data_IF_886200100131
#
_entry.id   IF_886200100131
#
_cell.length_a   1.000
_cell.length_b   1.000
_cell.length_c   1.000
_cell.angle_alpha   90.00
_cell.angle_beta   90.00
_cell.angle_gamma   90.00
#
_symmetry.space_group_name_H-M   'P 1'
#
loop_
_entity.id
_entity.type
_entity.pdbx_description
1 polymer ?
#
# COMPACT_ATOMS: atom_id res chain seq x y z
N UNK A 1 12.75 2.16 32.89
CA UNK A 1 13.14 2.66 31.27
C UNK A 1 12.40 2.41 30.69
N UNK A 2 11.58 3.03 30.11
CA UNK A 2 10.45 2.31 29.16
C UNK A 2 11.16 1.97 27.76
N UNK A 3 11.24 0.84 26.96
CA UNK A 3 11.49 1.04 25.49
C UNK A 3 10.34 1.81 24.58
N UNK A 4 11.45 2.62 23.41
CA UNK A 4 10.70 3.04 22.80
C UNK A 4 10.24 2.12 21.64
N UNK A 5 8.52 1.66 21.66
CA UNK A 5 7.98 0.54 21.06
C UNK A 5 8.07 0.00 19.64
N UNK A 6 8.93 0.97 19.16
CA UNK A 6 8.98 1.31 17.29
C UNK A 6 9.98 2.08 16.99
N UNK A 7 11.37 1.85 17.28
CA UNK A 7 12.10 3.02 17.19
C UNK A 7 12.25 3.13 15.41
N UNK A 8 12.64 4.29 14.70
CA UNK A 8 13.23 4.57 13.38
C UNK A 8 14.59 3.41 12.94
N UNK A 9 14.34 2.62 11.86
CA UNK A 9 14.85 1.58 10.93
C UNK A 9 15.50 2.32 9.80
N UNK A 10 16.49 1.55 8.89
CA UNK A 10 16.50 1.54 7.47
C UNK A 10 16.25 0.45 6.53
N UNK A 11 16.27 1.42 5.19
CA UNK A 11 16.18 -0.42 4.34
C UNK A 11 16.97 0.59 3.27
N UNK A 12 18.02 0.17 3.09
CA UNK A 12 19.51 0.85 1.83
C UNK A 12 19.40 2.10 2.81
N UNK A 13 19.30 3.55 1.62
CA UNK A 13 19.83 4.82 2.21
C UNK A 13 18.66 5.16 2.68
N UNK A 14 17.42 4.89 2.84
CA UNK A 14 15.89 5.01 3.35
C UNK A 14 15.30 5.14 4.90
N UNK A 15 15.59 6.02 5.37
CA UNK A 15 15.24 6.13 6.86
C UNK A 15 13.57 6.07 6.91
N UNK A 16 12.79 4.89 7.66
CA UNK A 16 11.34 4.48 8.25
C UNK A 16 11.46 5.05 9.77
N UNK A 17 10.72 6.11 9.74
CA UNK A 17 9.87 7.09 11.16
C UNK A 17 9.98 5.68 12.20
N UNK A 18 9.42 4.58 11.65
CA UNK A 18 8.83 3.54 12.84
C UNK A 18 8.87 2.15 12.25
N UNK A 19 8.93 0.91 12.96
CA UNK A 19 8.50 -0.35 12.22
C UNK A 19 6.92 -0.74 11.88
N UNK A 20 5.88 0.52 11.88
CA UNK A 20 4.86 -0.19 11.20
C UNK A 20 4.73 -0.04 9.72
N UNK A 21 4.18 -1.19 9.40
CA UNK A 21 4.17 -1.46 7.71
C UNK A 21 2.67 -1.55 7.12
N UNK A 22 2.05 -1.03 6.44
CA UNK A 22 0.80 -1.51 5.93
C UNK A 22 1.21 -2.63 4.83
N UNK A 23 0.79 -4.02 4.28
CA UNK A 23 0.93 -4.93 3.73
C UNK A 23 0.12 -4.59 2.44
N UNK A 24 0.40 -5.04 1.05
CA UNK A 24 0.14 -4.85 -0.14
C UNK A 24 -1.38 -5.65 -0.29
N UNK A 25 -2.34 -4.91 0.00
CA UNK A 25 -4.02 -5.37 -0.02
C UNK A 25 -4.47 -4.83 -1.14
N UNK A 26 -5.46 -5.66 -2.36
CA UNK A 26 -5.62 -5.04 -3.03
C UNK A 26 -7.12 -4.35 -2.32
N UNK A 27 -7.38 -3.70 -3.09
CA UNK A 27 -8.46 -2.38 -2.48
C UNK A 27 -9.81 -1.98 -3.04
N UNK A 28 -9.62 -2.63 -4.09
CA UNK A 28 -10.64 -2.32 -5.45
C UNK A 28 -11.23 -0.25 -5.27
N UNK A 29 -10.54 -0.11 -5.19
CA UNK A 29 -10.31 1.71 -5.46
C UNK A 29 -9.30 2.14 -6.91
N UNK A 30 -8.90 1.51 -7.36
CA UNK A 30 -8.74 1.52 -8.81
C UNK A 30 -9.34 1.71 -9.98
N UNK A 31 -10.15 2.35 -10.49
CA UNK A 31 -10.91 2.51 -11.59
C UNK A 31 -10.98 0.92 -12.40
N UNK A 32 -11.62 0.69 -13.18
CA UNK A 32 -11.72 -0.55 -13.79
C UNK A 32 -10.57 -0.86 -14.73
N UNK A 33 -10.04 -0.01 -15.17
CA UNK A 33 -8.71 0.10 -16.12
C UNK A 33 -7.80 -0.01 -15.36
N UNK A 34 -7.82 -0.03 -13.96
CA UNK A 34 -6.52 0.38 -13.33
C UNK A 34 -5.94 1.26 -13.15
N UNK A 35 -6.76 2.10 -13.64
CA UNK A 35 -5.74 3.67 -13.10
C UNK A 35 -6.19 4.01 -11.85
N UNK A 36 -5.25 4.65 -11.46
CA UNK A 36 -5.35 5.42 -9.87
C UNK A 36 -6.88 6.65 -9.99
N UNK A 37 -7.34 6.09 -8.90
CA UNK A 37 -8.27 7.59 -8.68
C UNK A 37 -8.14 8.39 -7.48
N UNK A 38 -9.32 9.40 -7.00
CA UNK A 38 -9.21 10.18 -5.64
C UNK A 38 -8.81 9.69 -4.55
N UNK A 39 -10.22 8.33 -4.53
CA UNK A 39 -10.25 7.86 -4.07
C UNK A 39 -8.89 7.08 -3.03
N UNK A 40 -8.58 5.61 -3.86
CA UNK A 40 -7.29 5.52 -3.73
C UNK A 40 -5.93 6.08 -3.34
N UNK A 41 -5.81 7.57 -3.88
CA UNK A 41 -4.92 8.51 -2.77
C UNK A 41 -5.38 9.09 -1.86
N UNK A 42 -6.30 9.34 -1.43
CA UNK A 42 -6.84 9.81 -0.35
C UNK A 42 -7.05 8.49 0.86
N UNK A 43 -7.26 7.29 0.34
CA UNK A 43 -6.71 6.09 1.06
C UNK A 43 -5.24 6.31 1.75
N UNK A 44 -4.33 6.13 0.79
CA UNK A 44 -3.05 6.15 1.05
C UNK A 44 -2.65 6.99 2.38
N UNK A 45 -3.07 8.46 1.70
CA UNK A 45 -3.15 10.02 2.74
C UNK A 45 -3.68 9.45 3.60
N UNK A 46 -4.71 8.88 4.16
CA UNK A 46 -5.45 8.69 5.64
C UNK A 46 -4.00 7.46 5.95
N UNK A 47 -4.09 6.91 5.62
CA UNK A 47 -2.78 5.53 6.53
C UNK A 47 -1.20 6.88 6.64
N UNK A 48 -0.58 7.22 5.21
CA UNK A 48 0.29 8.28 5.50
C UNK A 48 0.14 9.15 6.83
N UNK A 49 -0.90 10.15 6.91
CA UNK A 49 -1.13 11.07 8.31
C UNK A 49 -1.30 10.27 9.74
N UNK A 50 -1.91 9.01 9.71
CA UNK A 50 -1.75 7.69 10.87
C UNK A 50 -0.79 7.44 11.07
N UNK A 51 0.33 8.07 10.97
CA UNK A 51 1.25 7.59 11.41
C UNK A 51 2.82 6.18 10.66
N UNK A 52 2.22 5.12 9.68
CA UNK A 52 2.32 4.52 9.10
C UNK A 52 3.94 4.56 8.52
N UNK A 53 4.80 3.68 9.19
CA UNK A 53 6.30 4.24 8.31
C UNK A 53 6.41 3.75 7.15
N UNK A 54 6.14 2.76 6.67
CA UNK A 54 5.69 2.11 5.16
C UNK A 54 4.87 1.78 4.78
N UNK A 55 4.21 1.98 3.26
CA UNK A 55 3.10 1.30 2.76
C UNK A 55 3.62 0.70 1.37
N UNK A 56 2.98 -0.50 1.11
CA UNK A 56 3.59 -1.51 0.23
C UNK A 56 1.99 -1.18 -0.68
N UNK A 57 1.95 -0.42 -1.76
CA UNK A 57 0.77 -0.52 -2.47
C UNK A 57 -0.07 -1.82 -2.76
N UNK A 58 -1.25 -2.18 -2.53
CA UNK A 58 -1.93 -3.32 -3.66
C UNK A 58 -1.13 -3.34 -4.59
N UNK A 59 -2.28 -4.84 -5.33
CA UNK A 59 -1.61 -5.37 -6.64
C UNK A 59 -1.78 -4.13 -8.13
N UNK A 60 -0.27 -4.12 -8.93
CA UNK A 60 0.00 -3.29 -10.01
C UNK A 60 0.09 -4.21 -10.69
N UNK A 61 -0.61 -4.27 -11.68
CA UNK A 61 -0.31 -5.17 -13.11
C UNK A 61 0.73 -4.48 -13.98
N UNK A 62 1.20 -5.47 -14.53
CA UNK A 62 2.37 -5.13 -15.43
C UNK A 62 1.67 -5.52 -17.38
N UNK A 63 1.17 -6.36 -17.10
CA UNK A 63 0.08 -6.44 -18.40
C UNK A 63 -1.66 -6.87 -18.50
N UNK A 64 -1.80 -6.10 -19.65
CA UNK A 64 -3.46 -6.31 -19.42
C UNK A 64 -3.94 -7.64 -18.87
N UNK A 65 -4.20 -8.62 -19.65
CA UNK A 65 -4.67 -9.69 -19.08
C UNK A 65 -3.68 -10.77 -17.36
N UNK A 66 -2.51 -9.74 -16.81
CA UNK A 66 -2.53 -9.81 -15.91
C UNK A 66 -3.30 -9.04 -14.34
N UNK A 67 -4.71 -8.15 -14.91
CA UNK A 67 -5.62 -8.18 -14.01
C UNK A 67 -6.44 -8.65 -13.53
N UNK A 68 -6.60 -8.80 -11.86
CA UNK A 68 -7.07 -9.30 -11.03
C UNK A 68 -8.61 -10.08 -10.91
N UNK A 69 -9.01 -8.97 -11.71
CA UNK A 69 -10.41 -9.22 -12.06
C UNK A 69 -10.89 -10.10 -12.97
N UNK A 70 -9.88 -10.45 -14.44
CA UNK A 70 -9.89 -11.26 -15.26
C UNK A 70 -9.87 -12.36 -15.01
N UNK A 71 -9.27 -13.11 -13.48
CA UNK A 71 -9.51 -14.34 -13.04
C UNK A 71 -10.41 -14.82 -12.64
N UNK A 72 -10.86 -13.25 -11.38
CA UNK A 72 -12.50 -13.35 -10.24
C UNK A 72 -13.58 -13.46 -10.96
N UNK A 73 -13.80 -12.92 -12.42
CA UNK A 73 -15.02 -13.13 -12.86
C UNK A 73 -15.58 -13.98 -14.16
N UNK A 74 -14.51 -14.93 -13.88
CA UNK A 74 -14.57 -16.29 -14.33
C UNK A 74 -14.85 -17.95 -13.85
N UNK A 75 -15.10 -17.52 -12.58
CA UNK A 75 -15.91 -18.51 -11.70
C UNK A 75 -17.19 -18.01 -11.36
#
# INVERSE_FOLDING_TARGET
MSAKISPPNEIGTLTIKNRFVRSATYKRLAADDGMVTDDLVEFYKILARGGVGLIITGLAYIQPNSHVDSYILKS
#
